data_IF_926679523636
#
_entry.id   IF_926679523636
#
_cell.length_a   1.000
_cell.length_b   1.000
_cell.length_c   1.000
_cell.angle_alpha   90.00
_cell.angle_beta   90.00
_cell.angle_gamma   90.00
#
_symmetry.space_group_name_H-M   'P 1'
#
loop_
_entity.id
_entity.type
_entity.pdbx_description
1 polymer ?
#
# COMPACT_ATOMS: atom_id res chain seq x y z
N UNK A 1 -19.26 1.07 -13.92
CA UNK A 1 -19.09 1.09 -12.03
C UNK A 1 -17.44 1.51 -12.51
N UNK A 2 -17.08 3.22 -12.26
CA UNK A 2 -15.54 3.09 -12.27
C UNK A 2 -15.06 2.51 -11.00
N UNK A 3 -14.15 1.69 -11.05
CA UNK A 3 -13.31 0.80 -10.25
C UNK A 3 -12.66 1.78 -9.92
N UNK A 4 -12.37 1.90 -8.43
CA UNK A 4 -11.06 3.12 -7.86
C UNK A 4 -9.90 2.56 -8.38
N UNK A 5 -9.45 2.97 -9.37
CA UNK A 5 -8.30 2.44 -10.03
C UNK A 5 -6.80 3.27 -9.82
N UNK A 6 -6.52 2.71 -8.81
CA UNK A 6 -5.06 3.69 -8.26
C UNK A 6 -4.51 2.82 -6.82
N UNK A 7 -3.38 3.00 -6.87
CA UNK A 7 -2.30 2.68 -5.61
C UNK A 7 -1.91 3.57 -4.27
N UNK A 8 -2.41 3.30 -3.52
CA UNK A 8 -1.55 3.86 -2.36
C UNK A 8 -0.59 2.85 -1.77
N UNK A 9 0.54 3.74 -1.55
CA UNK A 9 2.02 2.88 -1.18
C UNK A 9 2.11 3.64 0.15
N UNK A 10 2.71 2.25 0.96
CA UNK A 10 3.26 2.83 2.17
C UNK A 10 4.25 2.45 2.53
N UNK A 11 5.20 2.99 2.47
CA UNK A 11 6.66 2.90 3.05
C UNK A 11 7.19 2.93 4.60
N UNK A 12 8.06 1.48 5.10
CA UNK A 12 7.83 1.14 6.50
C UNK A 12 6.52 1.02 6.88
N UNK A 13 5.90 -0.03 6.27
CA UNK A 13 4.71 -0.10 6.56
C UNK A 13 4.81 -1.84 8.16
N UNK A 14 5.81 -2.25 7.98
CA UNK A 14 5.76 -3.32 8.84
C UNK A 14 5.45 -3.12 10.15
N UNK A 15 5.29 -1.86 11.07
CA UNK A 15 5.34 -1.27 12.23
C UNK A 15 5.20 0.29 12.92
N UNK A 16 4.31 0.61 13.55
CA UNK A 16 4.26 2.28 14.07
C UNK A 16 3.53 2.75 13.43
N UNK A 17 4.54 4.19 12.57
CA UNK A 17 3.34 5.25 12.14
C UNK A 17 2.76 4.47 10.42
N UNK A 18 3.79 3.94 10.09
CA UNK A 18 3.56 3.52 8.99
C UNK A 18 2.63 2.42 8.94
N UNK A 19 2.09 1.34 10.28
CA UNK A 19 1.32 0.50 9.83
C UNK A 19 -0.07 1.16 10.25
N UNK A 20 0.55 2.13 11.12
CA UNK A 20 -0.85 2.97 11.76
C UNK A 20 -1.43 3.79 10.50
N UNK A 21 -0.61 4.31 9.56
CA UNK A 21 -1.00 4.69 8.27
C UNK A 21 -2.40 3.81 7.53
N UNK A 22 -1.37 2.84 6.94
CA UNK A 22 -2.21 1.68 6.21
C UNK A 22 -3.44 1.07 6.97
N UNK A 23 -3.35 0.85 8.35
CA UNK A 23 -4.66 0.67 8.94
C UNK A 23 -5.76 2.06 8.57
N UNK A 24 -5.57 3.07 8.82
CA UNK A 24 -6.16 4.23 8.37
C UNK A 24 -6.59 4.67 7.18
N UNK A 25 -5.76 3.72 6.12
CA UNK A 25 -6.15 3.73 4.93
C UNK A 25 -7.51 2.78 4.38
N UNK A 26 -6.67 1.68 4.97
CA UNK A 26 -7.86 0.33 4.77
C UNK A 26 -8.73 0.82 5.96
N UNK A 27 -9.18 1.32 6.55
CA UNK A 27 -10.10 1.69 7.57
C UNK A 27 -11.23 2.66 6.40
N UNK A 28 -10.63 3.82 5.60
CA UNK A 28 -11.07 4.75 4.77
C UNK A 28 -11.44 3.89 3.79
N UNK A 29 -10.91 3.03 2.88
CA UNK A 29 -11.21 2.14 1.60
C UNK A 29 -12.59 1.44 2.39
N UNK A 30 -13.07 1.11 3.35
CA UNK A 30 -14.20 0.44 3.56
C UNK A 30 -14.58 1.16 4.37
N UNK A 31 -15.24 2.60 3.96
CA UNK A 31 -15.91 3.91 4.39
C UNK A 31 -16.24 3.89 5.84
N UNK A 32 -15.50 3.11 7.31
CA UNK A 32 -15.39 3.51 8.01
C UNK A 32 -14.75 4.62 8.78
N UNK A 33 -14.09 5.19 7.85
CA UNK A 33 -13.26 6.61 7.96
C UNK A 33 -13.08 7.31 6.72
N UNK A 34 -13.62 9.10 7.18
CA UNK A 34 -13.63 9.77 5.68
C UNK A 34 -12.49 10.89 6.10
N UNK A 35 -11.42 11.08 5.44
CA UNK A 35 -10.65 12.03 5.03
C UNK A 35 -10.66 12.83 4.03
N UNK A 36 -11.08 14.23 4.32
CA UNK A 36 -11.00 15.55 3.34
C UNK A 36 -9.92 15.04 2.03
N UNK A 37 -10.14 15.19 1.10
CA UNK A 37 -9.17 15.55 0.05
C UNK A 37 -8.38 14.22 -0.29
N UNK A 38 -8.70 12.92 0.37
CA UNK A 38 -7.83 11.69 -0.12
C UNK A 38 -8.90 11.48 -1.46
N UNK A 39 -7.72 11.07 -2.57
CA UNK A 39 -8.20 10.51 -3.20
C UNK A 39 -8.68 9.17 -3.15
N UNK A 40 -9.47 8.28 -3.78
CA UNK A 40 -9.93 6.71 -3.72
C UNK A 40 -8.71 5.99 -4.55
N UNK A 41 -8.52 4.94 -4.58
CA UNK A 41 -7.76 3.85 -4.41
C UNK A 41 -8.08 2.48 -3.96
N UNK A 42 -7.80 1.50 -5.19
CA UNK A 42 -8.34 -0.29 -5.44
C UNK A 42 -7.46 -0.94 -4.51
N UNK A 43 -5.96 -0.35 -4.35
CA UNK A 43 -5.52 -1.20 -4.12
C UNK A 43 -4.02 -0.35 -2.44
N UNK A 44 -3.54 -1.45 -1.80
CA UNK A 44 -2.49 -0.55 -0.72
C UNK A 44 -1.30 -1.55 -0.91
N UNK A 45 -0.20 -0.83 -1.27
CA UNK A 45 1.04 -1.75 -1.11
C UNK A 45 1.72 -1.61 0.19
N UNK A 46 1.89 -2.13 1.35
CA UNK A 46 2.64 -2.55 1.87
C UNK A 46 3.93 -2.46 1.58
N UNK A 47 5.12 -1.36 2.12
CA UNK A 47 6.64 -1.72 1.67
C UNK A 47 7.29 -1.79 2.82
N UNK A 48 8.38 -2.75 3.21
CA UNK A 48 9.44 -2.91 4.57
C UNK A 48 10.03 -3.84 4.35
N UNK A 49 11.07 -4.21 4.92
CA UNK A 49 12.11 -5.24 4.60
C UNK A 49 11.64 -6.52 5.77
N UNK A 50 10.61 -6.36 6.20
CA UNK A 50 10.12 -7.59 7.39
C UNK A 50 8.69 -8.22 6.83
N UNK A 51 9.36 -9.21 5.84
CA UNK A 51 7.94 -9.39 4.84
C UNK A 51 7.01 -10.41 6.15
N UNK A 52 7.40 -11.27 6.77
CA UNK A 52 6.46 -11.75 8.32
C UNK A 52 5.32 -10.50 8.56
N UNK A 53 6.16 -9.79 9.00
CA UNK A 53 5.21 -8.28 9.65
C UNK A 53 4.25 -7.82 8.60
N UNK A 54 4.48 -7.74 7.34
CA UNK A 54 3.67 -7.57 6.03
C UNK A 54 2.95 -8.07 6.05
N UNK A 55 3.21 -9.35 5.87
CA UNK A 55 1.91 -10.28 5.56
C UNK A 55 0.51 -10.99 6.19
N UNK A 56 1.38 -10.55 7.98
CA UNK A 56 0.30 -10.25 8.85
C UNK A 56 -0.34 -9.40 8.96
N UNK A 57 0.46 -8.19 8.96
CA UNK A 57 -0.70 -6.81 8.20
C UNK A 57 -1.59 -7.00 7.43
N UNK A 58 -1.30 -7.31 5.90
CA UNK A 58 -1.66 -7.25 4.55
C UNK A 58 -3.45 -8.27 5.28
N UNK A 59 -3.47 -9.66 5.65
CA UNK A 59 -4.49 -10.22 6.07
C UNK A 59 -5.35 -9.79 7.57
N UNK A 60 -4.61 -8.93 7.77
CA UNK A 60 -5.46 -7.83 8.77
C UNK A 60 -6.07 -7.00 7.63
N UNK A 61 -5.64 -5.79 7.36
CA UNK A 61 -6.39 -5.07 6.46
C UNK A 61 -6.74 -6.16 5.71
N UNK A 62 -6.89 -6.60 4.67
CA UNK A 62 -8.10 -7.55 3.90
C UNK A 62 -9.51 -8.41 4.97
N UNK A 63 -9.19 -8.58 6.00
CA UNK A 63 -10.04 -8.83 7.06
C UNK A 63 -10.72 -7.47 7.17
N UNK A 64 -10.24 -6.22 7.25
CA UNK A 64 -10.86 -4.71 7.62
C UNK A 64 -11.17 -4.43 6.23
N UNK A 65 -10.87 -4.35 5.32
CA UNK A 65 -11.50 -3.89 3.44
C UNK A 65 -11.77 -4.95 3.14
N UNK A 66 -12.84 -6.16 2.54
CA UNK A 66 -12.63 -7.52 1.85
C UNK A 66 -12.54 -6.52 0.11
N UNK A 67 -12.60 -5.41 0.23
CA UNK A 67 -12.81 -5.03 -1.57
C UNK A 67 -11.72 -4.40 -1.75
N UNK A 68 -10.55 -4.16 -0.70
CA UNK A 68 -9.16 -3.65 -1.22
C UNK A 68 -8.18 -4.67 -1.73
N UNK A 69 -7.50 -4.52 -2.48
CA UNK A 69 -6.39 -5.34 -2.83
C UNK A 69 -5.21 -4.25 -2.42
N UNK A 70 -4.59 -5.78 -1.30
CA UNK A 70 -3.83 -5.77 -0.18
C UNK A 70 -2.39 -6.21 -1.17
N UNK A 71 -1.42 -5.90 -1.11
CA UNK A 71 0.22 -6.54 -1.59
C UNK A 71 0.94 -6.07 -0.41
N UNK A 72 1.80 -7.18 0.25
CA UNK A 72 2.84 -6.85 0.53
C UNK A 72 4.13 -6.75 -0.34
N UNK A 73 5.25 -6.06 -0.23
CA UNK A 73 6.44 -5.93 -0.58
C UNK A 73 7.41 -5.96 -0.21
N UNK A 74 7.79 -7.15 -0.11
CA UNK A 74 9.50 -6.55 1.02
C UNK A 74 10.34 -5.98 -0.03
N UNK A 75 10.72 -4.89 0.65
CA UNK A 75 11.86 -4.23 -0.15
C UNK A 75 12.22 -3.69 0.58
N UNK A 76 14.08 -3.64 0.35
CA UNK A 76 14.90 -2.69 1.11
C UNK A 76 15.13 -1.35 0.21
N UNK A 77 14.03 -0.35 0.90
CA UNK A 77 14.01 1.11 -0.27
C UNK A 77 15.62 1.84 -0.01
N UNK A 78 16.32 1.25 0.28
CA UNK A 78 17.49 1.96 0.74
C UNK A 78 18.72 1.63 -0.33
N UNK A 79 18.21 0.19 -0.85
CA UNK A 79 19.23 -0.48 -1.83
C UNK A 79 19.12 0.36 -3.06
N UNK A 80 20.37 0.69 -3.58
CA UNK A 80 20.04 1.27 -5.22
C UNK A 80 19.26 0.12 -5.85
N UNK A 81 18.30 0.83 -6.85
CA UNK A 81 17.01 0.19 -8.15
C UNK A 81 15.94 -0.28 -7.01
N UNK A 82 15.87 -0.09 -6.01
CA UNK A 82 14.67 -0.95 -4.87
C UNK A 82 13.50 0.38 -5.32
N UNK A 83 13.83 1.65 -5.74
CA UNK A 83 12.67 2.96 -5.86
C UNK A 83 12.26 2.47 -7.06
N UNK A 84 13.09 2.01 -8.49
CA UNK A 84 12.77 1.91 -9.36
C UNK A 84 12.18 0.75 -10.12
N UNK A 85 12.24 -0.23 -9.31
CA UNK A 85 12.04 -1.63 -9.54
C UNK A 85 10.70 -1.75 -9.06
N UNK A 86 10.13 -0.75 -7.90
CA UNK A 86 8.62 -0.72 -7.58
C UNK A 86 7.71 0.58 -8.29
N UNK A 87 8.45 1.39 -8.93
CA UNK A 87 7.90 2.31 -9.61
C UNK A 87 7.67 1.58 -10.91
N UNK A 88 8.71 0.41 -11.12
CA UNK A 88 8.45 -0.24 -12.60
C UNK A 88 7.36 -1.14 -12.67
N UNK A 89 7.26 -1.84 -11.23
CA UNK A 89 6.23 -2.64 -10.99
C UNK A 89 4.43 -2.07 -10.88
N UNK A 90 4.80 -0.74 -10.07
CA UNK A 90 3.14 0.36 -10.59
C UNK A 90 2.78 0.62 -11.64
N UNK A 91 4.04 0.72 -13.07
CA UNK A 91 3.81 0.71 -14.05
C UNK A 91 3.30 -0.11 -14.68
N UNK A 92 3.81 -1.67 -14.35
CA UNK A 92 2.76 -2.72 -15.43
C UNK A 92 4.60 -3.71 -15.85
N UNK A 93 5.19 -3.10 -15.48
CA UNK A 93 6.67 -3.90 -15.87
C UNK A 93 7.24 -4.81 -15.19
N UNK A 94 6.58 -5.62 -14.12
CA UNK A 94 6.35 -6.91 -13.25
C UNK A 94 4.81 -7.09 -12.68
N UNK A 95 4.74 -8.15 -11.86
CA UNK A 95 3.85 -9.06 -11.49
C UNK A 95 3.13 -8.16 -10.41
N UNK A 96 1.35 -8.00 -11.03
CA UNK A 96 0.85 -6.95 -10.01
C UNK A 96 -0.33 -6.17 -10.68
N UNK A 97 -1.59 -5.51 -10.37
CA UNK A 97 -1.80 -4.30 -10.85
C UNK A 97 -0.93 -3.38 -11.22
N UNK A 98 -1.33 -2.42 -12.93
CA UNK A 98 -0.75 -1.95 -13.44
C UNK A 98 -1.74 -0.67 -12.71
N UNK A 99 -1.59 0.49 -12.61
CA UNK A 99 -2.56 1.09 -11.68
C UNK A 99 -1.52 2.96 -11.81
N UNK A 100 -2.06 4.08 -11.87
CA UNK A 100 -1.72 5.03 -11.19
C UNK A 100 -1.40 4.78 -9.77
N UNK A 101 0.00 5.31 -9.41
CA UNK A 101 -0.20 5.81 -7.11
C UNK A 101 -0.65 7.10 -7.57
N UNK A 102 -1.88 6.88 -6.31
CA UNK A 102 -2.50 7.85 -5.94
C UNK A 102 -1.97 8.58 -4.84
N UNK A 103 -1.24 7.70 -3.84
CA UNK A 103 -1.28 7.70 -2.72
C UNK A 103 0.70 7.15 -2.29
N UNK A 104 1.36 8.46 -1.79
CA UNK A 104 2.69 7.92 -1.39
C UNK A 104 2.56 8.54 0.40
N UNK A 105 3.17 7.83 0.99
CA UNK A 105 3.43 7.77 2.18
C UNK A 105 4.51 6.83 2.26
N UNK A 106 5.73 7.72 2.78
CA UNK A 106 7.10 7.93 2.76
C UNK A 106 7.63 8.09 4.32
N UNK A 107 7.40 7.12 4.52
CA UNK A 107 7.85 7.09 6.51
C UNK A 107 8.70 5.85 6.85
N UNK A 108 9.25 5.21 5.80
CA UNK A 108 10.56 4.49 5.79
C UNK A 108 11.90 5.12 6.32
N UNK A 109 12.73 4.38 7.32
CA UNK A 109 13.43 5.35 7.66
C UNK A 109 14.41 4.04 8.55
#
# INVERSE_FOLDING_TARGET
>A
MEHDTGIAIVTGASSGIGAAFARALAASAAGMERYRGLPRFGALWLVARREDRLLALADELRGTAPGLAVEAVAADIARPGALAALAGRAAGAGPGLAAPVRILINNAG
#
